data_IF_578080551080
#
_entry.id   IF_578080551080
#
_cell.length_a   1.000
_cell.length_b   1.000
_cell.length_c   1.000
_cell.angle_alpha   90.00
_cell.angle_beta   90.00
_cell.angle_gamma   90.00
#
_symmetry.space_group_name_H-M   'P 1'
#
loop_
_entity.id
_entity.type
_entity.pdbx_description
1 polymer ?
#
# COMPACT_ATOMS: atom_id res chain seq x y z
N UNK A 1 -15.28 -4.32 -3.55
CA UNK A 1 -13.55 -4.19 -3.94
C UNK A 1 -13.20 -3.70 -5.11
N UNK A 2 -13.27 -2.00 -5.34
CA UNK A 2 -13.27 -1.50 -6.24
C UNK A 2 -11.52 -1.70 -7.16
N UNK A 3 -11.58 -2.14 -8.25
CA UNK A 3 -9.80 -1.92 -8.85
C UNK A 3 -9.01 -0.68 -9.35
N UNK A 4 -10.11 0.43 -9.07
CA UNK A 4 -9.27 1.73 -8.23
C UNK A 4 -8.62 2.04 -7.39
N UNK A 5 -8.77 1.21 -6.63
CA UNK A 5 -7.65 1.46 -4.93
C UNK A 5 -6.54 0.59 -5.73
N UNK A 6 -6.56 -0.37 -5.95
CA UNK A 6 -5.01 -1.33 -6.48
C UNK A 6 -4.57 -0.12 -7.56
N UNK A 7 -4.89 0.08 -8.52
CA UNK A 7 -4.19 1.56 -8.79
C UNK A 7 -3.88 2.94 -8.47
N UNK A 8 -4.56 3.26 -7.11
CA UNK A 8 -4.07 4.08 -5.99
C UNK A 8 -3.05 3.39 -5.21
N UNK A 9 -2.58 2.35 -4.96
CA UNK A 9 -1.75 1.50 -4.53
C UNK A 9 0.06 2.01 -5.25
N UNK A 10 -0.25 1.92 -6.48
CA UNK A 10 0.66 1.81 -6.99
C UNK A 10 1.30 3.33 -7.71
N UNK A 11 0.18 4.20 -7.43
CA UNK A 11 0.24 5.18 -7.91
C UNK A 11 0.85 6.63 -6.63
N UNK A 12 -0.09 6.28 -5.50
CA UNK A 12 -0.02 6.92 -4.82
C UNK A 12 1.41 6.92 -3.52
N UNK A 13 1.96 7.93 -3.20
CA UNK A 13 2.92 8.10 -3.01
C UNK A 13 2.96 7.99 -0.83
N UNK A 14 3.50 7.40 -0.59
CA UNK A 14 3.30 7.79 1.17
C UNK A 14 3.52 9.40 1.17
N UNK A 15 2.66 10.30 2.29
CA UNK A 15 3.08 11.65 2.00
C UNK A 15 3.33 11.87 3.90
N UNK A 16 3.61 10.66 4.42
CA UNK A 16 4.24 11.15 5.40
C UNK A 16 5.10 9.69 6.30
N UNK A 17 6.19 10.38 7.48
CA UNK A 17 6.54 8.97 8.07
C UNK A 17 7.75 8.61 7.35
N UNK A 18 8.51 7.44 7.43
CA UNK A 18 9.97 7.00 7.21
C UNK A 18 9.95 6.93 5.86
N UNK A 19 8.67 6.76 5.50
CA UNK A 19 8.83 6.28 3.68
C UNK A 19 8.06 7.47 2.73
N UNK A 20 8.12 8.79 3.12
CA UNK A 20 7.45 9.81 2.61
C UNK A 20 8.55 9.65 0.73
N UNK A 21 7.46 9.71 -0.31
CA UNK A 21 7.81 9.78 -1.46
C UNK A 21 7.85 8.63 -1.84
N UNK A 22 7.55 7.88 -1.38
CA UNK A 22 7.83 6.21 -1.65
C UNK A 22 6.48 5.42 -1.83
N UNK A 23 6.20 4.98 -2.70
CA UNK A 23 4.78 4.43 -3.37
C UNK A 23 4.17 3.37 -2.25
N UNK A 24 3.06 3.11 -2.24
CA UNK A 24 2.47 2.40 -1.31
C UNK A 24 2.59 1.20 -1.42
N UNK A 25 2.42 0.72 -2.46
CA UNK A 25 3.16 -0.79 -3.25
C UNK A 25 4.46 -1.19 -2.85
N UNK A 26 5.65 0.07 -2.66
CA UNK A 26 6.80 -0.36 -2.34
C UNK A 26 7.28 -0.20 -0.85
N UNK A 27 6.62 0.04 0.27
CA UNK A 27 6.03 -0.10 1.46
C UNK A 27 6.64 -1.62 1.78
N UNK A 28 7.71 -1.53 2.68
CA UNK A 28 8.04 -3.30 3.09
C UNK A 28 7.22 -3.50 4.33
N UNK A 29 7.05 -5.06 4.12
CA UNK A 29 5.66 -5.59 4.84
C UNK A 29 6.08 -5.43 5.90
N UNK A 30 7.36 -5.23 6.74
CA UNK A 30 7.46 -4.77 8.54
C UNK A 30 6.80 -3.48 8.60
N UNK A 31 6.57 -2.46 7.73
CA UNK A 31 6.34 -0.96 7.66
C UNK A 31 4.29 -1.50 8.34
N UNK A 32 4.44 -2.06 7.22
CA UNK A 32 2.73 -2.28 6.96
C UNK A 32 2.10 -2.86 8.47
N UNK A 33 2.97 -4.35 8.98
CA UNK A 33 2.77 -4.77 9.86
C UNK A 33 2.64 -3.77 11.04
N UNK A 34 3.46 -2.73 10.81
CA UNK A 34 3.41 -2.53 12.35
C UNK A 34 2.17 -1.42 12.34
N UNK A 35 1.92 -0.91 11.40
CA UNK A 35 0.77 -0.40 10.80
C UNK A 35 -0.17 -0.97 11.76
N UNK A 36 -0.25 -2.08 10.96
CA UNK A 36 -1.80 -3.25 11.54
C UNK A 36 -1.68 -3.58 13.12
N UNK A 37 -0.72 -3.07 13.24
CA UNK A 37 -0.51 -3.54 14.77
C UNK A 37 -1.21 -1.92 15.62
N UNK A 38 -0.30 -1.14 15.25
CA UNK A 38 -0.84 0.11 15.80
C UNK A 38 -2.37 0.62 14.90
N UNK A 39 -2.83 0.79 14.38
CA UNK A 39 -3.86 0.89 13.79
C UNK A 39 -3.47 1.74 12.39
N UNK A 40 -4.18 1.62 11.67
CA UNK A 40 -4.19 2.31 10.24
C UNK A 40 -4.66 3.91 10.50
N UNK A 41 -4.48 5.34 10.01
CA UNK A 41 -4.53 6.66 10.12
C UNK A 41 -6.12 6.65 9.22
N UNK A 42 -7.17 7.08 9.72
CA UNK A 42 -8.20 7.84 9.18
C UNK A 42 -7.60 8.22 8.08
N UNK A 43 -8.68 8.41 6.86
CA UNK A 43 -8.89 8.30 5.53
C UNK A 43 -8.00 7.35 4.41
N UNK A 44 -8.27 8.44 3.26
CA UNK A 44 -7.75 7.52 1.59
C UNK A 44 -6.60 6.54 2.35
N UNK A 45 -5.30 7.20 3.04
CA UNK A 45 -3.74 6.68 3.00
C UNK A 45 -4.49 5.52 4.06
N UNK A 46 -4.52 5.49 5.17
CA UNK A 46 -5.08 4.28 5.99
C UNK A 46 -6.05 3.30 5.23
N UNK A 47 -6.92 3.38 4.52
CA UNK A 47 -7.65 2.26 4.06
C UNK A 47 -6.66 1.69 2.56
N UNK A 48 -5.64 2.54 2.04
CA UNK A 48 -4.64 2.17 1.18
C UNK A 48 -3.84 1.22 1.73
N UNK A 49 -3.64 1.63 2.66
CA UNK A 49 -2.24 0.83 3.81
C UNK A 49 -3.17 -0.33 4.35
N UNK A 50 -4.09 -0.39 4.80
CA UNK A 50 -4.94 -1.59 5.16
C UNK A 50 -5.24 -2.17 3.99
N UNK A 51 -5.45 -2.20 2.86
CA UNK A 51 -5.56 -3.00 1.83
C UNK A 51 -4.01 -3.49 0.94
N UNK A 52 -3.00 -2.71 1.35
CA UNK A 52 -1.66 -3.23 0.90
C UNK A 52 -1.40 -4.51 2.07
N UNK A 53 -1.41 -4.34 3.43
CA UNK A 53 -1.04 -5.03 4.28
C UNK A 53 -1.85 -6.34 4.41
N UNK A 54 -3.11 -6.81 3.29
CA UNK A 54 -4.01 -7.46 3.45
C UNK A 54 -3.36 -8.20 2.27
N UNK A 55 -3.14 -7.46 1.40
CA UNK A 55 -2.51 -8.39 -0.44
C UNK A 55 -0.74 -8.77 -0.06
N UNK A 56 -0.16 -8.13 1.25
CA UNK A 56 1.13 -8.49 1.46
C UNK A 56 0.69 -9.88 2.42
N UNK A 57 0.12 -9.68 3.03
CA UNK A 57 -0.25 -10.71 3.70
C UNK A 57 -1.09 -12.11 3.29
N UNK A 58 -1.76 -12.39 2.29
CA UNK A 58 -2.07 -12.84 1.23
C UNK A 58 -1.26 -13.32 -0.09
N UNK A 59 0.13 -12.78 0.13
CA UNK A 59 1.37 -13.14 -0.81
C UNK A 59 0.85 -13.13 -2.55
N UNK A 60 -0.35 -11.29 -2.20
CA UNK A 60 -1.04 -11.41 -3.39
C UNK A 60 -0.26 -9.99 -4.01
N UNK A 61 0.72 -9.41 -3.83
CA UNK A 61 1.34 -8.90 -3.93
C UNK A 61 1.76 -8.28 -5.13
N UNK A 62 2.59 -9.34 -5.75
CA UNK A 62 3.00 -9.44 -7.30
C UNK A 62 1.53 -9.33 -8.31
N UNK A 63 0.62 -9.26 -7.83
CA UNK A 63 -0.96 -8.53 -8.92
C UNK A 63 -0.53 -7.24 -9.40
N UNK A 64 0.22 -6.18 -8.26
CA UNK A 64 0.44 -5.15 -8.49
C UNK A 64 1.17 -4.66 -9.51
N UNK A 65 2.67 -5.90 -9.67
CA UNK A 65 3.70 -5.49 -10.70
C UNK A 65 2.78 -5.46 -11.98
N UNK A 66 1.85 -5.84 -12.75
CA UNK A 66 1.42 -5.14 -14.42
C UNK A 66 0.84 -4.13 -13.91
N UNK A 67 0.37 -3.47 -12.92
CA UNK A 67 -0.28 -2.30 -12.68
C UNK A 67 0.75 -1.12 -12.72
N UNK A 68 2.13 -1.56 -12.16
CA UNK A 68 3.30 -0.67 -12.26
C UNK A 68 3.45 -0.40 -13.37
N UNK A 69 2.86 0.79 -14.21
CA UNK A 69 3.61 0.87 -15.53
C UNK A 69 5.19 1.23 -15.49
N UNK A 70 5.96 0.31 -16.38
CA UNK A 70 6.77 -0.58 -16.30
C UNK A 70 7.19 0.80 -17.31
N UNK A 71 7.94 1.72 -17.29
CA UNK A 71 8.21 2.98 -18.00
C UNK A 71 9.57 2.11 -18.70
#
# INVERSE_FOLDING_TARGET
MNPEHLQLLVTREMPYGKYTGRLIADLPGNYLNWFARKGFPPGEIGMLLALMQELDHNGLSALLDPLRKRK
#
